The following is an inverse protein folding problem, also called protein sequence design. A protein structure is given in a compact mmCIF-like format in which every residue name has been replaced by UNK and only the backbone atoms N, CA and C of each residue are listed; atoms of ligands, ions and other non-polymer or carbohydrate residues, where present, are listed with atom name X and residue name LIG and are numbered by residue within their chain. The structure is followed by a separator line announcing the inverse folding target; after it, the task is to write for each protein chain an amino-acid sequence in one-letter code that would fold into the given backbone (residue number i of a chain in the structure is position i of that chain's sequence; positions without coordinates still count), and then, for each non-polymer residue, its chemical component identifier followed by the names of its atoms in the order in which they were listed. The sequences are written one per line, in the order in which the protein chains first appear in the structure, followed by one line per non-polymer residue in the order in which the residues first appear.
data_IF_253710471724
#
_entry.id   IF_253710471724
#
_cell.length_a   1.000
_cell.length_b   1.000
_cell.length_c   1.000
_cell.angle_alpha   90.00
_cell.angle_beta   90.00
_cell.angle_gamma   90.00
#
_symmetry.space_group_name_H-M   'P 1'
#
loop_
_entity.id
_entity.type
_entity.pdbx_description
1 polymer ?
#
# COMPACT_ATOMS: atom_id res chain seq x y z
N UNK A 1 80.66 -1.46 8.03
CA UNK A 1 79.37 -1.26 8.71
C UNK A 1 78.46 0.48 8.32
N UNK A 2 79.40 1.19 6.77
CA UNK A 2 78.09 1.91 6.43
C UNK A 2 77.01 1.33 6.13
N UNK A 3 76.93 -0.35 5.32
CA UNK A 3 75.70 -0.45 5.42
C UNK A 3 74.54 -0.43 6.19
N UNK A 4 74.73 -1.18 7.18
CA UNK A 4 73.43 -1.19 8.51
C UNK A 4 73.77 0.16 8.67
N UNK A 5 74.21 1.23 8.69
CA UNK A 5 73.67 2.76 9.56
C UNK A 5 72.96 3.13 8.09
N UNK A 6 72.82 2.63 6.71
CA UNK A 6 72.34 2.90 6.05
C UNK A 6 70.70 2.72 6.11
N UNK A 7 70.85 1.54 6.39
CA UNK A 7 69.95 0.07 6.59
C UNK A 7 68.76 1.08 7.64
N UNK A 8 69.51 0.77 8.87
CA UNK A 8 68.83 2.15 10.59
C UNK A 8 68.31 3.16 9.66
N UNK A 9 68.69 4.08 9.00
CA UNK A 9 68.36 5.36 8.59
C UNK A 9 67.17 5.29 8.05
N UNK A 10 66.83 4.29 6.69
CA UNK A 10 65.80 4.24 6.02
C UNK A 10 64.98 3.31 6.66
N UNK A 11 65.02 2.55 7.61
CA UNK A 11 64.28 1.44 8.70
C UNK A 11 63.24 3.09 9.19
N UNK A 12 64.37 3.65 9.82
CA UNK A 12 63.78 5.22 10.18
C UNK A 12 62.44 5.77 9.25
N UNK A 13 63.16 6.15 8.65
CA UNK A 13 62.24 6.97 7.22
C UNK A 13 60.86 6.11 7.17
N UNK A 14 60.68 5.09 6.67
CA UNK A 14 59.75 3.60 6.99
C UNK A 14 58.68 3.53 7.53
N UNK A 15 59.79 3.64 9.13
CA UNK A 15 58.75 4.14 10.72
C UNK A 15 57.58 5.21 10.25
N UNK A 16 58.52 6.71 9.93
CA UNK A 16 58.13 8.14 9.71
C UNK A 16 56.72 7.87 8.89
N UNK A 17 56.88 7.12 7.46
CA UNK A 17 56.20 6.88 6.46
C UNK A 17 55.22 6.02 6.80
N UNK A 18 55.35 5.11 7.60
CA UNK A 18 54.01 4.31 8.09
C UNK A 18 53.13 4.98 8.97
N UNK A 19 53.59 5.54 9.98
CA UNK A 19 52.71 6.71 10.94
C UNK A 19 52.24 7.63 10.26
N UNK A 20 52.95 7.92 9.42
CA UNK A 20 52.09 9.36 7.87
C UNK A 20 50.83 8.73 7.68
N UNK A 21 51.16 7.29 7.01
CA UNK A 21 49.74 6.47 6.36
C UNK A 21 48.89 6.42 7.44
N UNK A 22 49.14 6.05 8.80
CA UNK A 22 48.31 5.56 9.52
C UNK A 22 47.49 7.12 9.98
N UNK A 23 48.03 8.64 10.04
CA UNK A 23 47.21 9.04 10.23
C UNK A 23 46.45 9.78 9.27
N UNK A 24 46.75 9.52 7.75
CA UNK A 24 45.97 9.76 6.59
C UNK A 24 44.82 8.41 6.34
N UNK A 25 45.26 7.67 6.45
CA UNK A 25 44.05 6.86 6.19
C UNK A 25 43.00 6.97 7.90
N UNK A 26 43.29 7.19 8.56
CA UNK A 26 42.44 8.07 9.79
C UNK A 26 41.85 8.95 9.54
N UNK A 27 42.26 9.94 8.78
CA UNK A 27 41.70 10.96 8.51
C UNK A 27 40.86 11.15 7.35
N UNK A 28 41.00 9.94 5.89
CA UNK A 28 40.76 9.68 5.10
C UNK A 28 39.14 9.07 5.76
N UNK A 29 38.67 8.08 6.47
CA UNK A 29 37.89 7.49 7.06
C UNK A 29 36.91 8.54 7.92
N UNK A 30 37.53 9.67 8.49
CA UNK A 30 36.61 10.28 8.53
C UNK A 30 36.34 11.24 7.77
N UNK A 31 36.66 11.89 6.55
CA UNK A 31 36.13 12.28 5.43
C UNK A 31 34.79 11.87 4.63
N UNK A 32 34.93 10.68 4.49
CA UNK A 32 33.70 9.49 4.56
C UNK A 32 32.97 9.90 4.80
N UNK A 33 33.43 9.49 6.14
CA UNK A 33 31.93 9.95 6.86
C UNK A 33 31.15 11.25 6.99
N UNK A 34 32.48 12.25 6.97
CA UNK A 34 31.73 13.67 6.33
C UNK A 34 30.93 13.65 5.43
N UNK A 35 31.23 13.18 3.89
CA UNK A 35 31.01 13.36 2.79
C UNK A 35 29.86 12.43 3.11
N UNK A 36 29.53 11.30 3.78
CA UNK A 36 27.88 10.52 3.83
C UNK A 36 27.10 11.84 4.31
N UNK A 37 27.55 12.21 5.71
CA UNK A 37 26.73 13.05 6.65
C UNK A 37 26.00 14.74 4.97
N UNK A 38 27.29 14.49 4.83
CA UNK A 38 26.72 15.92 3.50
C UNK A 38 26.01 15.17 2.69
N UNK A 39 25.83 14.09 1.94
CA UNK A 39 25.10 13.74 0.78
C UNK A 39 23.58 13.48 1.77
N UNK A 40 23.55 13.33 2.69
CA UNK A 40 22.31 13.14 3.88
C UNK A 40 22.01 14.33 4.21
N UNK A 41 22.52 15.29 4.24
CA UNK A 41 21.94 16.90 4.68
C UNK A 41 21.68 17.19 2.94
N UNK A 42 22.16 16.98 2.21
CA UNK A 42 21.58 17.62 1.09
C UNK A 42 20.55 17.46 0.50
N UNK A 43 20.28 15.68 0.51
CA UNK A 43 19.11 15.18 0.37
C UNK A 43 17.91 15.35 1.56
N UNK A 44 18.35 16.09 2.70
CA UNK A 44 17.10 16.26 3.51
C UNK A 44 17.19 17.90 2.94
N UNK A 45 17.54 18.65 2.85
CA UNK A 45 17.41 19.74 2.10
C UNK A 45 16.69 20.35 0.83
N UNK A 46 16.87 19.07 -0.11
CA UNK A 46 15.77 18.80 -0.99
C UNK A 46 14.70 18.41 -0.49
N UNK A 47 14.37 18.01 0.28
CA UNK A 47 13.03 17.16 0.42
C UNK A 47 12.61 17.98 1.52
N UNK A 48 13.17 19.12 2.04
CA UNK A 48 12.49 20.57 2.83
C UNK A 48 12.19 21.13 1.66
N UNK A 49 13.15 21.39 0.80
CA UNK A 49 12.52 22.49 -0.21
C UNK A 49 11.42 21.93 -1.17
N UNK A 50 10.86 20.48 -1.36
CA UNK A 50 10.00 20.23 -2.00
C UNK A 50 8.54 20.15 -1.11
N UNK A 51 8.87 19.69 0.16
CA UNK A 51 7.75 20.08 1.16
C UNK A 51 7.19 21.77 1.21
N UNK A 52 8.21 22.34 1.25
CA UNK A 52 7.69 23.97 1.35
C UNK A 52 6.95 24.54 -0.28
N UNK A 53 7.37 23.54 -1.30
CA UNK A 53 6.82 23.74 -2.49
C UNK A 53 5.31 23.09 -2.56
N UNK A 54 5.17 21.96 -1.90
CA UNK A 54 3.75 20.87 -1.65
C UNK A 54 3.38 21.74 -0.58
N UNK A 55 3.78 22.55 0.61
CA UNK A 55 2.70 23.28 1.50
C UNK A 55 2.19 24.65 0.71
N UNK A 56 2.74 25.19 -0.34
CA UNK A 56 1.89 26.22 -0.82
C UNK A 56 1.40 25.80 -2.13
N UNK A 57 1.41 25.07 -2.83
CA UNK A 57 0.69 24.50 -3.57
C UNK A 57 -0.85 23.99 -2.87
N UNK A 58 -0.59 23.38 -1.75
CA UNK A 58 -1.82 22.63 -1.13
C UNK A 58 -2.39 24.19 -0.81
N UNK A 59 -3.32 24.59 -1.03
CA UNK A 59 -4.00 25.98 -0.45
C UNK A 59 -5.18 25.75 0.56
N UNK A 60 -4.64 26.15 1.10
CA UNK A 60 -5.35 26.28 2.63
C UNK A 60 -7.56 26.38 2.34
N UNK A 61 -7.66 27.04 0.94
CA UNK A 61 -9.02 27.37 0.64
C UNK A 61 -8.55 25.74 -0.03
N UNK A 62 -8.00 24.97 -0.35
CA UNK A 62 -8.18 23.52 -0.38
C UNK A 62 -8.36 22.34 0.45
N UNK A 63 -8.16 22.89 1.75
CA UNK A 63 -8.30 22.06 2.78
C UNK A 63 -9.42 22.49 3.42
N UNK A 64 -10.02 23.42 3.75
CA UNK A 64 -11.50 24.25 3.89
C UNK A 64 -12.31 23.14 3.00
N UNK A 65 -12.46 23.05 1.49
CA UNK A 65 -12.80 22.32 0.90
C UNK A 65 -12.73 21.19 1.19
N UNK A 66 -11.93 20.35 0.94
CA UNK A 66 -12.01 18.87 1.72
C UNK A 66 -12.73 18.59 2.85
N UNK A 67 -12.41 19.69 4.23
CA UNK A 67 -13.32 19.92 5.47
C UNK A 67 -15.31 19.71 4.61
N UNK A 68 -15.36 20.71 3.86
CA UNK A 68 -16.44 20.94 3.60
C UNK A 68 -17.10 19.32 3.01
N UNK A 69 -16.32 18.71 2.06
CA UNK A 69 -16.41 17.50 1.12
C UNK A 69 -16.50 16.44 2.45
N UNK A 70 -15.63 16.26 3.31
CA UNK A 70 -15.94 15.65 4.42
C UNK A 70 -17.19 15.70 5.27
N UNK A 71 -17.69 16.70 5.38
CA UNK A 71 -19.05 16.72 6.20
C UNK A 71 -20.03 16.59 5.30
N UNK A 72 -19.90 16.71 4.04
CA UNK A 72 -20.74 16.19 3.53
C UNK A 72 -21.29 14.84 2.85
N UNK A 73 -19.97 14.01 3.28
CA UNK A 73 -19.42 12.43 2.89
C UNK A 73 -20.44 12.01 4.15
N UNK A 74 -20.32 12.98 5.46
CA UNK A 74 -20.49 11.94 6.67
C UNK A 74 -22.28 12.16 6.48
N UNK A 75 -22.47 13.39 6.07
CA UNK A 75 -24.43 14.14 6.09
C UNK A 75 -24.79 12.60 5.42
N UNK A 76 -24.57 12.81 4.07
CA UNK A 76 -24.69 11.83 3.25
C UNK A 76 -24.33 10.34 3.69
N UNK A 77 -23.81 9.63 4.42
CA UNK A 77 -23.49 8.54 4.90
C UNK A 77 -24.20 8.53 6.02
N UNK A 78 -24.89 9.59 7.04
CA UNK A 78 -25.93 9.76 8.00
C UNK A 78 -27.30 9.52 7.16
N UNK A 79 -27.32 10.01 6.18
CA UNK A 79 -28.72 10.03 5.27
C UNK A 79 -28.78 8.97 4.84
N UNK A 80 -28.15 7.99 4.16
CA UNK A 80 -27.79 6.86 3.53
C UNK A 80 -28.16 5.42 4.47
N UNK A 81 -27.56 5.48 6.04
CA UNK A 81 -28.11 5.22 7.12
C UNK A 81 -29.36 4.93 7.32
N UNK A 82 -30.03 6.09 7.04
CA UNK A 82 -31.36 7.12 7.79
C UNK A 82 -32.75 6.06 6.50
N UNK A 83 -31.92 6.56 5.21
CA UNK A 83 -32.72 6.10 4.09
C UNK A 83 -32.66 4.63 3.88
N UNK A 84 -31.70 4.11 3.92
CA UNK A 84 -31.20 2.54 3.98
C UNK A 84 -31.76 2.05 5.41
N UNK A 85 -32.28 2.86 6.50
CA UNK A 85 -32.60 2.74 7.69
C UNK A 85 -33.81 2.10 7.20
N UNK A 86 -33.88 0.81 6.88
CA UNK A 86 -34.43 -0.20 7.76
C UNK A 86 -34.10 -0.16 9.33
N UNK A 87 -34.84 1.07 9.83
CA UNK A 87 -34.87 0.91 11.47
C UNK A 87 -35.36 -0.36 11.61
N UNK A 88 -34.21 -1.08 11.67
CA UNK A 88 -35.34 -2.33 13.10
C UNK A 88 -35.06 -1.47 14.22
N UNK A 89 -36.45 -0.60 14.59
CA UNK A 89 -37.28 -0.27 15.78
C UNK A 89 -37.38 -1.02 16.28
N UNK A 90 -35.68 -2.03 17.11
CA UNK A 90 -36.23 -2.36 18.22
C UNK A 90 -36.30 -1.78 19.72
N UNK A 91 -38.02 -1.81 19.71
CA UNK A 91 -38.07 -1.19 20.95
C UNK A 91 -36.79 -1.45 22.59
N UNK A 92 -36.66 -0.29 23.07
CA UNK A 92 -35.72 -0.26 24.09
C UNK A 92 -36.36 -1.21 25.48
N UNK A 93 -37.42 -1.64 24.84
CA UNK A 93 -38.37 -2.47 25.80
C UNK A 93 -38.14 -3.91 25.39
N UNK A 94 -37.59 -4.70 24.35
CA UNK A 94 -37.28 -5.66 23.76
C UNK A 94 -36.42 -6.65 25.10
N UNK A 95 -37.02 -7.14 25.61
CA UNK A 95 -36.29 -9.07 26.64
C UNK A 95 -35.12 -9.30 25.43
N UNK A 96 -33.77 -8.88 25.93
CA UNK A 96 -32.57 -9.44 25.56
C UNK A 96 -32.26 -11.02 25.76
N UNK A 97 -33.25 -11.20 26.89
CA UNK A 97 -32.84 -12.32 27.48
C UNK A 97 -34.08 -13.33 26.98
N UNK A 98 -34.96 -13.18 26.91
CA UNK A 98 -35.85 -13.91 26.63
C UNK A 98 -36.00 -14.11 25.01
N UNK A 99 -35.17 -12.99 24.18
CA UNK A 99 -34.54 -13.74 22.53
C UNK A 99 -33.62 -14.71 22.27
N UNK A 100 -32.47 -14.55 23.09
CA UNK A 100 -31.00 -15.82 23.76
C UNK A 100 -31.90 -16.71 24.03
N UNK A 101 -32.39 -17.04 24.66
CA UNK A 101 -33.36 -17.91 24.93
C UNK A 101 -34.20 -18.84 24.09
N UNK A 102 -34.60 -18.02 23.23
CA UNK A 102 -35.73 -18.47 22.18
C UNK A 102 -34.04 -19.26 20.65
N UNK A 103 -32.92 -18.28 20.74
CA UNK A 103 -32.31 -18.06 19.43
C UNK A 103 -31.58 -19.56 20.17
N UNK A 104 -31.07 -20.02 21.81
CA UNK A 104 -30.78 -21.16 21.96
C UNK A 104 -31.36 -22.41 21.64
N UNK A 105 -33.05 -21.94 21.86
CA UNK A 105 -33.73 -23.44 21.44
C UNK A 105 -33.79 -23.87 19.94
N UNK A 106 -33.59 -21.97 19.43
CA UNK A 106 -33.56 -22.56 17.91
C UNK A 106 -32.33 -23.17 17.05
N UNK A 107 -30.88 -22.99 18.25
CA UNK A 107 -29.67 -23.59 17.71
C UNK A 107 -30.08 -25.00 17.94
N UNK A 108 -30.68 -25.26 19.13
CA UNK A 108 -31.69 -26.59 19.39
C UNK A 108 -31.58 -27.31 18.68
N UNK A 109 -32.91 -26.74 18.06
CA UNK A 109 -33.96 -27.50 16.65
C UNK A 109 -33.66 -27.68 15.74
N UNK A 110 -32.52 -26.32 15.41
CA UNK A 110 -31.93 -26.98 14.02
C UNK A 110 -30.98 -28.12 14.11
N UNK A 111 -30.14 -27.89 15.28
CA UNK A 111 -28.97 -29.11 16.01
C UNK A 111 -29.49 -30.20 15.52
N UNK A 112 -31.44 -30.84 15.56
CA UNK A 112 -31.64 -31.48 15.55
C UNK A 112 -32.63 -31.89 14.38
N UNK A 113 -32.44 -31.03 13.46
CA UNK A 113 -33.15 -31.16 12.01
C UNK A 113 -32.06 -31.49 10.83
N UNK A 114 -30.89 -30.38 11.24
CA UNK A 114 -29.40 -30.53 10.50
C UNK A 114 -28.83 -31.32 11.56
N UNK A 115 -27.91 -32.31 10.83
CA UNK A 115 -26.84 -33.08 11.37
C UNK A 115 -25.52 -32.45 11.54
N UNK A 116 -24.96 -32.60 12.83
CA UNK A 116 -23.71 -31.79 13.32
C UNK A 116 -22.22 -31.08 12.16
N UNK A 117 -22.69 -31.30 10.74
CA UNK A 117 -22.34 -31.55 10.05
C UNK A 117 -22.56 -31.16 8.48
N UNK A 118 -23.75 -30.44 8.29
CA UNK A 118 -24.41 -29.84 7.53
C UNK A 118 -24.56 -28.37 7.27
N UNK A 119 -23.69 -27.66 6.84
CA UNK A 119 -23.65 -25.97 6.15
C UNK A 119 -24.63 -25.78 5.83
N UNK A 120 -25.22 -24.64 5.63
CA UNK A 120 -26.29 -23.92 5.22
C UNK A 120 -25.97 -24.37 3.59
N UNK A 121 -27.69 -24.08 2.85
CA UNK A 121 -27.27 -24.53 1.69
C UNK A 121 -26.49 -23.14 1.14
N UNK A 122 -26.68 -21.92 1.36
CA UNK A 122 -26.09 -20.88 0.87
C UNK A 122 -24.65 -20.69 0.71
N UNK A 123 -23.71 -22.06 1.87
CA UNK A 123 -22.38 -21.88 2.26
C UNK A 123 -21.89 -23.13 1.31
N UNK A 124 -22.46 -24.40 1.16
CA UNK A 124 -22.00 -25.27 -0.28
C UNK A 124 -21.88 -24.96 -1.03
N UNK A 125 -20.14 -25.26 -1.25
CA UNK A 125 -20.05 -25.12 -2.56
C UNK A 125 -20.63 -25.04 -4.01
N UNK A 126 -20.92 -24.55 -4.57
CA UNK A 126 -21.67 -24.53 -5.99
C UNK A 126 -21.30 -25.62 -6.71
N UNK A 127 -22.19 -26.76 -6.10
CA UNK A 127 -21.68 -28.50 -7.26
C UNK A 127 -21.90 -27.71 -8.45
N UNK A 128 -20.93 -27.43 -9.36
CA UNK A 128 -21.37 -27.11 -10.66
C UNK A 128 -21.94 -28.44 -11.05
N UNK A 129 -23.63 -28.10 -11.21
CA UNK A 129 -24.81 -29.27 -11.73
C UNK A 129 -25.17 -28.11 -12.99
N UNK A 130 -24.69 -28.43 -14.06
CA UNK A 130 -24.87 -27.91 -15.13
C UNK A 130 -25.66 -26.80 -15.42
N UNK A 131 -25.15 -25.81 -15.47
CA UNK A 131 -25.70 -24.34 -15.46
C UNK A 131 -25.78 -24.17 -16.79
N UNK A 132 -26.01 -24.85 -18.17
CA UNK A 132 -26.22 -25.23 -19.09
C UNK A 132 -27.63 -24.58 -19.34
N UNK A 133 -28.04 -23.65 -18.37
CA UNK A 133 -30.07 -23.06 -18.65
C UNK A 133 -29.47 -21.95 -19.31
N UNK A 134 -29.70 -21.35 -20.32
CA UNK A 134 -29.70 -20.08 -21.31
C UNK A 134 -30.27 -18.75 -20.36
N UNK A 135 -29.48 -17.88 -20.12
CA UNK A 135 -29.47 -16.61 -19.81
C UNK A 135 -29.90 -15.69 -20.65
N UNK A 136 -31.06 -15.07 -20.93
CA UNK A 136 -31.58 -14.33 -21.88
C UNK A 136 -30.52 -13.22 -22.31
N UNK A 137 -30.72 -13.24 -24.12
CA UNK A 137 -29.18 -12.31 -24.25
C UNK A 137 -29.71 -10.64 -24.04
N UNK A 138 -28.57 -10.61 -23.81
CA UNK A 138 -28.56 -8.49 -23.54
C UNK A 138 -28.43 -8.01 -24.84
N UNK A 139 -29.79 -7.07 -24.97
CA UNK A 139 -29.48 -6.56 -25.92
C UNK A 139 -28.23 -6.01 -26.40
N UNK A 140 -27.67 -6.91 -28.07
CA UNK A 140 -26.38 -5.96 -28.65
C UNK A 140 -26.12 -4.70 -29.22
N UNK A 141 -26.13 -3.79 -28.56
CA UNK A 141 -25.11 -2.56 -29.04
C UNK A 141 -23.96 -3.05 -30.34
N UNK A 142 -24.15 -2.96 -31.48
CA UNK A 142 -22.92 -3.05 -31.82
C UNK A 142 -21.87 -2.17 -31.90
N UNK A 143 -20.68 -2.94 -31.46
CA UNK A 143 -19.63 -2.55 -32.13
C UNK A 143 -18.40 -3.67 -31.82
N UNK A 144 -17.41 -4.08 -32.98
CA UNK A 144 -16.95 -5.11 -32.96
C UNK A 144 -15.54 -4.99 -32.25
N UNK A 145 -15.75 -5.94 -30.79
CA UNK A 145 -14.35 -6.11 -30.42
C UNK A 145 -13.10 -6.97 -31.56
N UNK A 146 -12.02 -6.27 -32.17
CA UNK A 146 -10.77 -7.31 -32.71
C UNK A 146 -10.31 -8.04 -31.51
N UNK A 147 -9.88 -9.12 -32.19
CA UNK A 147 -9.20 -10.03 -31.50
C UNK A 147 -7.82 -9.90 -31.07
N UNK A 148 -7.37 -10.13 -30.14
CA UNK A 148 -6.01 -9.99 -29.30
C UNK A 148 -4.85 -10.49 -29.82
N UNK A 149 -4.55 -9.34 -30.95
CA UNK A 149 -3.17 -9.65 -31.34
C UNK A 149 -2.03 -9.68 -29.98
N UNK A 150 -1.42 -10.57 -29.96
CA UNK A 150 -0.23 -10.66 -28.89
C UNK A 150 0.98 -9.87 -28.63
N UNK A 151 1.00 -8.54 -28.37
CA UNK A 151 1.63 -7.30 -28.08
C UNK A 151 2.89 -7.78 -27.29
N UNK A 152 3.78 -7.92 -26.86
CA UNK A 152 5.25 -7.25 -26.12
C UNK A 152 4.83 -6.74 -24.90
N UNK A 153 4.64 -7.50 -23.88
CA UNK A 153 4.68 -7.13 -22.26
C UNK A 153 6.11 -6.95 -21.80
N UNK A 154 6.25 -5.63 -21.54
CA UNK A 154 7.67 -5.17 -21.12
C UNK A 154 8.08 -6.02 -19.54
N UNK A 155 9.43 -6.55 -18.92
CA UNK A 155 9.99 -7.20 -18.18
C UNK A 155 9.10 -7.54 -16.59
N UNK A 156 7.84 -6.73 -16.52
CA UNK A 156 7.12 -6.86 -15.93
C UNK A 156 5.61 -7.08 -15.86
N UNK A 157 5.64 -7.91 -17.07
CA UNK A 157 3.67 -8.21 -17.36
C UNK A 157 3.02 -6.93 -17.61
N UNK A 158 3.35 -5.94 -17.88
CA UNK A 158 2.25 -4.99 -17.73
C UNK A 158 2.03 -3.78 -19.32
N UNK A 159 0.87 -4.00 -19.69
CA UNK A 159 0.94 -3.39 -21.32
C UNK A 159 1.99 -2.02 -21.22
N UNK A 160 2.36 -1.94 -22.82
CA UNK A 160 3.11 -0.83 -22.78
C UNK A 160 2.22 0.90 -22.25
N UNK A 161 2.79 1.75 -22.26
CA UNK A 161 1.71 3.12 -21.83
C UNK A 161 1.94 4.04 -22.98
N UNK A 162 1.27 4.54 -23.75
CA UNK A 162 0.77 4.82 -25.14
C UNK A 162 1.71 6.17 -25.22
N UNK A 163 3.43 6.07 -25.63
CA UNK A 163 3.96 7.40 -25.71
C UNK A 163 2.97 8.90 -26.40
N UNK A 164 2.30 9.49 -25.93
CA UNK A 164 1.98 11.12 -26.41
C UNK A 164 3.17 11.45 -27.17
N UNK A 165 3.00 11.59 -28.33
CA UNK A 165 3.64 12.29 -29.54
C UNK A 165 3.15 13.63 -29.32
N UNK A 166 3.96 14.50 -28.76
CA UNK A 166 3.98 15.92 -28.85
C UNK A 166 4.08 16.61 -30.23
N UNK A 167 2.90 16.91 -30.95
CA UNK A 167 3.37 17.51 -32.51
C UNK A 167 4.20 18.89 -32.12
N UNK A 168 4.92 18.81 -32.94
CA UNK A 168 5.76 20.19 -33.05
C UNK A 168 4.50 21.45 -33.76
#
# INVERSE_FOLDING_TARGET
MRILKQKKMYEGQRDQLYNQTFNLDQVAFATEGIRDAQQTMAAMKAANKDLKGTLKTLKIDDVEKMQDEMMDLMDISNEIQESLGRSYNVPDDIDEDELLGELDALEADMGLETGPSEVPSYLQPDKESDLDTELPPVPAGHTKVPQPQAEPADDFGLPPVPRASMRS
#
